data_IF_925274100543
#
_entry.id   IF_925274100543
#
_cell.length_a   1.000
_cell.length_b   1.000
_cell.length_c   1.000
_cell.angle_alpha   90.00
_cell.angle_beta   90.00
_cell.angle_gamma   90.00
#
_symmetry.space_group_name_H-M   'P 1'
#
loop_
_entity.id
_entity.type
_entity.pdbx_description
1 polymer ?
#
# COMPACT_ATOMS: atom_id res chain seq x y z
N UNK A 1 -6.64 11.95 -9.93
CA UNK A 1 -7.03 12.97 -8.46
C UNK A 1 -5.43 13.39 -8.70
N UNK A 2 -4.82 14.82 -9.19
CA UNK A 2 -3.27 14.47 -9.42
C UNK A 2 -2.48 14.75 -8.03
N UNK A 3 -3.06 15.05 -6.89
CA UNK A 3 -2.57 15.04 -5.45
C UNK A 3 -3.65 14.68 -4.62
N UNK A 4 -3.27 13.67 -3.30
CA UNK A 4 -4.69 13.63 -2.42
C UNK A 4 -4.39 14.23 -1.03
N UNK A 5 -4.37 14.80 -0.71
CA UNK A 5 -3.97 15.25 0.98
C UNK A 5 -5.18 14.57 1.81
N UNK A 6 -4.86 13.90 3.08
CA UNK A 6 -5.50 13.24 4.01
C UNK A 6 -5.27 14.11 5.58
N UNK A 7 -6.17 13.61 6.32
CA UNK A 7 -6.06 13.38 7.55
C UNK A 7 -6.72 12.03 8.58
N UNK A 8 -5.95 11.48 9.13
CA UNK A 8 -6.34 10.36 9.60
C UNK A 8 -6.43 10.24 11.31
N UNK A 9 -7.12 10.49 12.13
CA UNK A 9 -7.67 10.06 13.79
C UNK A 9 -6.97 8.69 14.27
N UNK A 10 -6.02 8.53 14.49
CA UNK A 10 -5.66 7.16 15.38
C UNK A 10 -6.27 7.16 16.86
N UNK A 11 -6.77 6.02 16.60
CA UNK A 11 -6.99 5.54 18.40
C UNK A 11 -8.00 6.48 19.00
N UNK A 12 -9.03 6.87 18.43
CA UNK A 12 -10.20 7.37 19.06
C UNK A 12 -11.32 6.61 19.86
N UNK A 13 -11.19 5.24 18.81
CA UNK A 13 -11.76 4.46 19.85
C UNK A 13 -11.32 3.62 21.11
N UNK A 14 -10.65 4.61 22.17
CA UNK A 14 -9.73 4.11 23.19
C UNK A 14 -8.81 2.77 23.16
N UNK A 15 -8.79 1.26 22.16
CA UNK A 15 -7.48 0.94 22.06
C UNK A 15 -6.16 1.65 21.81
N UNK A 16 -5.30 1.11 22.64
CA UNK A 16 -4.08 1.17 22.44
C UNK A 16 -3.13 0.04 21.22
N UNK A 17 -4.13 0.20 20.19
CA UNK A 17 -3.75 -0.57 19.22
C UNK A 17 -1.63 -0.03 18.22
N UNK A 18 -1.21 -1.22 18.56
CA UNK A 18 0.28 -1.09 17.47
C UNK A 18 1.11 -1.13 16.42
N UNK A 19 1.36 -1.21 15.99
CA UNK A 19 2.53 -1.66 14.46
C UNK A 19 2.97 -3.34 14.81
N UNK A 20 2.72 -3.77 15.84
CA UNK A 20 2.72 -5.16 15.95
C UNK A 20 1.56 -5.81 15.37
N UNK A 21 0.15 -4.65 15.61
CA UNK A 21 -1.30 -5.05 15.67
C UNK A 21 -1.45 -5.47 14.31
N UNK A 22 -0.81 -4.01 13.40
CA UNK A 22 -0.81 -3.88 12.01
C UNK A 22 -0.12 -4.97 11.38
N UNK A 23 1.53 -5.56 11.76
CA UNK A 23 2.07 -6.97 11.31
C UNK A 23 0.72 -8.13 11.30
N UNK A 24 0.17 -8.74 12.36
CA UNK A 24 -0.56 -9.74 12.59
C UNK A 24 -1.87 -10.03 11.54
N UNK A 25 -2.44 -8.75 11.20
CA UNK A 25 -3.51 -8.60 10.88
C UNK A 25 -2.86 -8.35 9.23
N UNK A 26 -2.05 -8.55 9.14
CA UNK A 26 -1.09 -8.36 7.78
C UNK A 26 -0.89 -10.01 7.25
N UNK A 27 -0.38 -10.59 8.19
CA UNK A 27 -0.30 -12.50 8.06
C UNK A 27 -1.66 -12.92 8.59
N UNK A 28 -2.75 -12.07 8.86
CA UNK A 28 -3.90 -13.19 8.52
C UNK A 28 -4.86 -13.08 7.21
N UNK A 29 -4.21 -11.90 6.37
CA UNK A 29 -4.82 -11.69 5.51
C UNK A 29 -4.19 -12.26 3.93
N UNK A 30 -2.52 -12.37 4.03
CA UNK A 30 -1.99 -11.97 3.28
C UNK A 30 -1.83 -13.44 2.48
N UNK A 31 -1.69 -13.62 1.40
CA UNK A 31 -1.42 -15.10 0.73
C UNK A 31 -0.34 -15.68 1.39
N UNK A 32 0.49 -17.14 1.46
CA UNK A 32 1.36 -17.38 1.91
C UNK A 32 2.52 -17.39 1.10
N UNK A 33 2.25 -16.99 -0.56
CA UNK A 33 3.77 -16.70 -1.62
C UNK A 33 3.04 -15.55 -1.39
N UNK A 34 3.03 -14.43 -0.82
CA UNK A 34 2.78 -13.00 -0.96
C UNK A 34 4.49 -12.24 -1.00
N UNK A 35 5.10 -11.68 -1.68
CA UNK A 35 6.49 -11.56 -1.86
C UNK A 35 6.84 -10.35 -0.10
N UNK A 36 5.30 -10.04 0.23
CA UNK A 36 5.73 -8.78 1.49
C UNK A 36 5.27 -9.75 2.72
N UNK A 37 5.44 -11.02 2.42
CA UNK A 37 5.32 -11.74 4.33
C UNK A 37 6.34 -11.51 5.12
N UNK A 38 7.23 -11.45 4.83
CA UNK A 38 8.57 -11.77 5.22
C UNK A 38 9.11 -10.21 6.34
N UNK A 39 8.43 -8.96 5.16
CA UNK A 39 8.35 -7.85 6.06
C UNK A 39 6.61 -7.86 6.78
N UNK A 40 5.71 -8.58 6.76
CA UNK A 40 4.45 -8.29 7.71
C UNK A 40 5.00 -9.39 8.93
N UNK A 41 5.47 -10.31 8.56
CA UNK A 41 5.90 -10.88 10.02
C UNK A 41 7.67 -10.21 10.37
N UNK A 42 7.99 -9.26 10.15
CA UNK A 42 8.58 -8.33 11.01
C UNK A 42 8.07 -7.07 11.91
N UNK A 43 7.18 -6.79 11.05
CA UNK A 43 5.99 -6.11 12.06
C UNK A 43 5.87 -6.44 13.18
N UNK A 44 5.39 -7.71 13.47
CA UNK A 44 5.30 -8.23 14.42
C UNK A 44 5.82 -8.19 15.94
N UNK A 45 7.11 -7.41 15.57
CA UNK A 45 8.17 -7.65 16.45
C UNK A 45 7.55 -6.04 16.83
N UNK A 46 7.21 -5.47 16.67
CA UNK A 46 7.11 -3.87 16.57
C UNK A 46 8.24 -3.22 16.71
N UNK A 47 8.34 -3.07 15.59
CA UNK A 47 10.06 -2.67 15.21
C UNK A 47 9.98 -1.09 15.31
N UNK A 48 8.96 -0.25 15.10
CA UNK A 48 8.98 1.08 15.41
C UNK A 48 8.29 1.11 17.15
N UNK A 49 7.86 0.40 18.03
CA UNK A 49 7.42 0.82 19.24
C UNK A 49 6.33 2.09 19.70
N UNK A 50 5.68 1.87 18.05
CA UNK A 50 4.27 3.15 17.80
C UNK A 50 3.08 2.85 18.77
N UNK A 51 2.62 3.74 19.10
CA UNK A 51 1.26 3.02 19.56
C UNK A 51 0.10 4.13 18.66
N UNK A 52 -0.41 3.45 18.09
CA UNK A 52 -1.34 4.51 16.50
C UNK A 52 -2.69 5.48 17.38
N UNK A 53 -1.72 6.63 18.02
CA UNK A 53 -2.85 7.44 18.77
C UNK A 53 -2.71 8.83 18.29
N UNK A 54 -3.44 9.72 17.92
CA UNK A 54 -2.96 11.37 17.31
C UNK A 54 -3.59 10.97 15.96
N UNK A 55 -3.14 12.07 15.17
CA UNK A 55 -3.67 12.47 13.91
C UNK A 55 -2.32 12.15 12.68
N UNK A 56 -2.33 11.90 11.82
CA UNK A 56 -1.68 11.13 10.68
C UNK A 56 -2.15 11.92 9.64
N UNK A 57 -1.51 13.00 9.20
CA UNK A 57 -1.43 13.67 7.99
C UNK A 57 -0.21 12.75 6.61
N UNK A 58 -0.71 13.32 5.61
CA UNK A 58 -0.13 12.69 4.28
C UNK A 58 -0.64 13.14 3.19
N UNK A 59 0.04 12.93 2.02
CA UNK A 59 -0.20 13.52 0.58
C UNK A 59 -0.41 11.81 -0.23
N UNK A 60 -1.24 12.04 -1.05
CA UNK A 60 -0.64 10.81 -1.64
C UNK A 60 -0.61 11.35 -3.60
N UNK A 61 0.27 10.95 -3.96
CA UNK A 61 1.13 11.48 -5.35
C UNK A 61 0.04 11.72 -6.15
N UNK A 62 -0.45 10.08 -6.37
CA UNK A 62 -1.75 10.20 -7.27
C UNK A 62 -2.85 8.92 -7.11
N UNK A 63 -4.18 9.25 -7.19
CA UNK A 63 -4.97 8.28 -7.30
C UNK A 63 -5.64 8.09 -8.47
N UNK A 64 -5.27 6.69 -9.34
CA UNK A 64 -5.75 7.14 -10.61
C UNK A 64 -7.40 6.27 -10.79
N UNK A 65 -8.35 6.63 -11.79
CA UNK A 65 -9.43 6.20 -12.08
C UNK A 65 -9.38 5.35 -13.53
N UNK A 66 -9.24 3.85 -13.44
CA UNK A 66 -9.21 2.84 -14.22
C UNK A 66 -10.07 2.42 -14.80
N UNK A 67 -10.89 2.25 -15.83
CA UNK A 67 -11.58 1.79 -16.03
C UNK A 67 -11.89 0.22 -16.42
N UNK A 68 -12.27 -0.50 -16.30
CA UNK A 68 -11.95 -2.13 -16.73
C UNK A 68 -12.72 -1.88 -17.62
N UNK A 69 -12.91 -3.60 -18.40
CA UNK A 69 -13.85 -3.94 -19.87
C UNK A 69 -14.97 -4.24 -18.86
N UNK A 70 -15.27 -4.26 -17.77
CA UNK A 70 -16.62 -4.58 -17.29
C UNK A 70 -17.35 -3.10 -16.89
N UNK A 71 -16.43 -2.34 -17.41
CA UNK A 71 -17.05 -1.06 -17.39
C UNK A 71 -17.00 -0.31 -15.81
N UNK A 72 -16.53 -1.14 -14.98
CA UNK A 72 -16.62 -0.60 -13.34
C UNK A 72 -15.48 0.35 -13.55
N UNK A 73 -15.53 1.44 -12.74
CA UNK A 73 -13.83 1.95 -12.18
C UNK A 73 -13.44 1.85 -11.16
N UNK A 74 -12.07 1.38 -11.58
CA UNK A 74 -11.24 1.11 -9.87
C UNK A 74 -10.37 1.92 -9.93
N UNK A 75 -10.12 2.26 -7.98
CA UNK A 75 -9.57 3.42 -7.57
C UNK A 75 -7.81 2.62 -7.35
N UNK A 76 -7.08 3.37 -8.08
CA UNK A 76 -5.47 2.41 -7.78
C UNK A 76 -4.84 3.52 -7.51
N UNK A 77 -3.62 3.86 -5.80
CA UNK A 77 -3.28 4.69 -5.50
C UNK A 77 -1.62 4.08 -5.97
N UNK A 78 -1.58 5.68 -6.32
CA UNK A 78 -0.24 5.29 -6.91
C UNK A 78 1.32 6.17 -6.26
N UNK A 79 2.41 5.89 -6.55
CA UNK A 79 3.73 6.94 -5.76
C UNK A 79 4.84 6.80 -6.57
N UNK A 80 5.47 7.96 -6.63
CA UNK A 80 6.33 7.96 -7.52
C UNK A 80 8.13 8.04 -6.90
N UNK A 81 8.88 7.08 -7.35
CA UNK A 81 10.00 6.15 -6.27
C UNK A 81 11.16 6.86 -6.86
N UNK A 82 12.32 8.10 -6.14
CA UNK A 82 13.16 8.08 -7.08
C UNK A 82 14.28 7.05 -6.68
N UNK A 83 14.42 6.42 -5.86
CA UNK A 83 15.39 5.88 -5.10
C UNK A 83 16.65 5.23 -6.06
N UNK A 84 17.81 4.82 -5.89
CA UNK A 84 18.68 4.03 -6.33
C UNK A 84 19.05 2.92 -5.31
N UNK A 85 18.44 1.90 -6.68
CA UNK A 85 18.76 0.47 -6.38
C UNK A 85 20.26 -0.56 -6.80
N UNK A 86 20.53 0.27 -7.51
CA UNK A 86 21.66 -0.19 -7.88
C UNK A 86 23.54 0.09 -6.87
N UNK A 87 24.33 -0.22 -6.43
CA UNK A 87 25.05 -0.26 -5.56
C UNK A 87 25.83 1.20 -5.89
N UNK A 88 26.60 1.57 -4.70
CA UNK A 88 27.58 2.74 -4.47
C UNK A 88 28.90 2.83 -5.92
N UNK A 89 28.59 4.03 -6.69
CA UNK A 89 29.56 3.61 -7.74
C UNK A 89 29.08 3.09 -8.73
N UNK A 90 28.03 2.45 -9.17
CA UNK A 90 27.44 2.07 -10.04
C UNK A 90 26.67 2.84 -11.03
N UNK A 91 26.24 2.89 -12.03
CA UNK A 91 25.09 4.18 -12.74
C UNK A 91 23.94 2.95 -12.63
N UNK A 92 22.89 3.27 -12.26
CA UNK A 92 21.74 2.70 -12.39
C UNK A 92 21.54 2.52 -13.46
N UNK A 93 20.90 1.01 -14.28
CA UNK A 93 20.25 0.75 -15.53
C UNK A 93 19.02 0.02 -14.91
N UNK A 94 17.86 0.19 -16.01
CA UNK A 94 16.73 -0.89 -15.61
C UNK A 94 16.63 -1.91 -15.36
N UNK A 95 17.90 -2.52 -15.42
CA UNK A 95 18.12 -4.33 -14.67
C UNK A 95 18.08 -3.72 -13.11
N UNK A 96 17.95 -2.57 -12.46
CA UNK A 96 18.59 -2.94 -11.12
C UNK A 96 16.95 -2.49 -10.45
N UNK A 97 15.62 -2.90 -11.46
CA UNK A 97 14.59 -2.67 -11.15
C UNK A 97 13.85 -3.61 -11.34
N UNK A 98 14.00 -4.66 -11.88
CA UNK A 98 13.24 -5.77 -12.16
C UNK A 98 12.25 -6.22 -11.54
N UNK A 99 10.86 -6.34 -11.72
CA UNK A 99 9.85 -7.40 -10.59
C UNK A 99 10.18 -7.86 -9.18
N UNK A 100 10.67 -8.66 -9.63
CA UNK A 100 11.36 -9.84 -8.15
C UNK A 100 12.30 -9.06 -7.39
N UNK A 101 12.99 -7.77 -7.94
CA UNK A 101 14.27 -6.91 -6.92
C UNK A 101 13.12 -6.26 -6.20
N UNK A 102 12.32 -5.80 -6.30
CA UNK A 102 11.30 -4.49 -5.84
C UNK A 102 10.99 -4.54 -4.74
N UNK A 103 10.07 -6.58 -4.28
CA UNK A 103 9.71 -6.43 -3.06
C UNK A 103 10.70 -5.97 -1.99
N UNK A 104 11.86 -6.30 -2.11
CA UNK A 104 13.20 -5.96 -1.26
C UNK A 104 13.10 -4.59 -1.01
N UNK A 105 13.65 -3.45 -1.82
CA UNK A 105 13.09 -2.51 -1.90
C UNK A 105 12.09 -1.42 -1.37
N UNK A 106 10.80 -1.92 -1.83
CA UNK A 106 9.74 -1.49 -0.97
C UNK A 106 9.90 -2.21 0.37
N UNK A 107 10.63 -3.23 0.97
CA UNK A 107 9.97 -3.46 2.44
C UNK A 107 11.41 -2.76 3.58
N UNK A 108 12.29 -2.18 2.83
CA UNK A 108 13.17 -1.91 3.29
C UNK A 108 13.16 -0.23 3.38
N UNK A 109 12.51 0.15 2.94
CA UNK A 109 12.07 1.54 3.24
C UNK A 109 10.45 1.62 3.31
N UNK A 110 10.07 1.13 3.87
CA UNK A 110 8.58 0.72 4.66
C UNK A 110 7.68 1.06 3.90
N UNK A 111 7.43 0.97 2.23
CA UNK A 111 6.75 1.73 1.65
C UNK A 111 5.34 0.36 1.52
N UNK A 112 5.45 -0.77 1.63
CA UNK A 112 4.37 -1.39 1.82
C UNK A 112 3.25 -0.34 3.43
N UNK A 113 3.67 -0.42 4.24
CA UNK A 113 3.08 0.37 5.46
C UNK A 113 2.42 2.18 4.06
N UNK A 114 3.10 2.57 3.95
CA UNK A 114 2.52 3.78 3.62
C UNK A 114 2.04 3.43 2.25
N UNK A 115 1.74 2.33 1.41
CA UNK A 115 0.96 1.90 0.32
C UNK A 115 -0.48 1.62 1.52
N UNK A 116 -0.61 0.87 2.64
CA UNK A 116 -1.73 0.32 3.36
C UNK A 116 -2.69 1.77 4.10
N UNK A 117 -1.75 2.47 4.42
CA UNK A 117 -2.32 4.08 5.49
C UNK A 117 -2.62 4.67 3.97
N UNK A 118 -2.06 4.77 2.36
CA UNK A 118 -2.78 5.58 1.86
C UNK A 118 -4.27 4.60 1.21
N UNK A 119 -4.46 3.47 1.20
CA UNK A 119 -5.64 2.35 0.75
C UNK A 119 -6.75 3.12 1.84
N UNK A 120 -6.10 2.89 3.11
CA UNK A 120 -7.24 3.35 3.75
C UNK A 120 -7.52 4.48 3.95
N UNK A 121 -7.07 5.62 3.64
CA UNK A 121 -7.22 6.93 3.52
C UNK A 121 -8.01 6.89 2.17
N UNK A 122 -7.66 6.59 0.91
CA UNK A 122 -8.77 6.12 0.18
C UNK A 122 -9.83 5.45 0.17
N UNK A 123 -10.23 4.39 1.13
CA UNK A 123 -11.55 3.61 0.92
C UNK A 123 -12.41 5.18 1.91
N UNK A 124 -11.85 5.31 3.15
CA UNK A 124 -12.65 6.16 4.17
C UNK A 124 -13.28 7.50 2.84
N UNK A 125 -12.23 8.38 2.30
CA UNK A 125 -12.93 9.04 0.93
C UNK A 125 -13.13 8.72 0.44
N UNK A 126 -13.51 7.44 -0.29
CA UNK A 126 -15.08 6.91 -1.44
C UNK A 126 -16.27 6.11 -0.61
N UNK A 127 -16.09 5.93 0.84
CA UNK A 127 -17.01 5.41 1.36
C UNK A 127 -17.87 7.00 1.65
N UNK A 128 -17.03 8.00 1.91
CA UNK A 128 -17.88 9.55 2.01
C UNK A 128 -18.48 9.82 0.24
N UNK A 129 -17.50 9.84 -0.11
CA UNK A 129 -17.83 10.69 -1.79
C UNK A 129 -18.42 9.46 -3.01
N UNK A 130 -18.21 8.33 -3.01
CA UNK A 130 -18.92 7.71 -4.22
C UNK A 130 -20.31 7.03 -3.68
N UNK A 131 -21.22 7.24 -4.08
CA UNK A 131 -22.21 6.32 -4.13
C UNK A 131 -22.27 5.31 -4.09
N UNK A 132 -22.88 4.02 -3.67
CA UNK A 132 -22.92 2.37 -3.64
C UNK A 132 -21.45 2.47 -3.47
N UNK A 133 -20.43 2.56 -2.99
CA UNK A 133 -18.90 2.52 -2.84
C UNK A 133 -19.20 1.27 -2.49
N UNK A 134 -18.82 0.13 -2.89
CA UNK A 134 -17.76 -1.17 -2.62
C UNK A 134 -16.40 -1.49 -2.44
N UNK A 135 -15.74 -1.60 -1.27
CA UNK A 135 -14.39 -1.84 -1.21
C UNK A 135 -13.96 -3.30 -2.60
N UNK A 136 -14.61 -4.01 -2.48
CA UNK A 136 -14.29 -5.25 -3.07
C UNK A 136 -14.14 -4.84 -4.61
N UNK A 137 -15.21 -4.27 -5.17
CA UNK A 137 -15.48 -3.94 -6.56
C UNK A 137 -14.13 -2.77 -6.91
N UNK A 138 -14.31 -1.62 -5.90
CA UNK A 138 -13.43 -0.02 -6.62
C UNK A 138 -11.96 0.13 -5.88
N UNK A 139 -12.05 -0.95 -5.13
CA UNK A 139 -10.16 -0.51 -4.64
C UNK A 139 -9.11 -1.83 -5.93
N UNK A 140 -8.66 -0.81 -6.79
CA UNK A 140 -7.64 -1.24 -7.28
C UNK A 140 -6.13 -1.94 -6.78
N UNK A 141 -6.21 -1.68 -5.36
CA UNK A 141 -4.75 -1.62 -5.37
C UNK A 141 -3.77 -0.73 -5.40
N UNK A 142 -2.20 -0.87 -5.28
CA UNK A 142 -0.88 0.18 -5.35
C UNK A 142 -0.60 -0.25 -6.48
N UNK A 143 0.04 1.16 -6.70
CA UNK A 143 1.62 1.33 -7.53
C UNK A 143 2.65 1.62 -7.60
N UNK A 144 3.79 1.33 -7.22
CA UNK A 144 5.00 1.67 -7.11
C UNK A 144 5.84 2.21 -7.79
N UNK A 145 6.04 3.26 -8.65
CA UNK A 145 6.91 4.03 -9.56
C UNK A 145 8.11 4.20 -9.42
N UNK A 146 9.05 3.37 -9.64
CA UNK A 146 10.47 3.60 -9.43
C UNK A 146 10.76 4.13 -11.07
N UNK A 147 11.22 5.36 -10.83
CA UNK A 147 10.80 6.20 -12.22
C UNK A 147 12.55 6.15 -12.93
N UNK A 148 13.49 5.40 -12.91
CA UNK A 148 14.73 5.24 -12.36
C UNK A 148 15.32 4.13 -13.35
N UNK A 149 13.78 2.65 -12.88
CA UNK A 149 14.06 2.10 -14.11
C UNK A 149 12.64 1.49 -15.24
N UNK A 150 12.55 3.13 -15.50
CA UNK A 150 11.11 3.40 -16.56
C UNK A 150 12.13 4.00 -17.59
N UNK A 151 12.25 3.69 -18.64
CA UNK A 151 13.44 3.88 -19.80
C UNK A 151 12.45 4.66 -21.06
N UNK A 152 11.80 4.53 -21.13
CA UNK A 152 11.21 4.95 -21.69
C UNK A 152 9.72 3.85 -22.48
N UNK A 153 8.75 3.75 -24.10
CA UNK A 153 8.33 3.04 -24.66
C UNK A 153 8.90 1.03 -24.35
N UNK A 154 10.27 1.41 -24.61
CA UNK A 154 10.93 0.16 -24.85
C UNK A 154 11.26 -0.71 -23.69
N UNK A 155 11.00 -0.07 -22.71
CA UNK A 155 11.03 -0.33 -20.94
C UNK A 155 11.38 -1.98 -20.76
N UNK A 156 12.26 -2.68 -20.36
CA UNK A 156 11.90 -4.13 -20.27
C UNK A 156 10.96 -4.82 -19.38
N UNK A 157 10.30 -5.54 -19.69
CA UNK A 157 9.51 -6.62 -18.79
C UNK A 157 9.39 -7.89 -18.20
N UNK A 158 9.53 -7.96 -17.33
CA UNK A 158 9.28 -9.90 -16.70
C UNK A 158 8.04 -10.11 -16.32
N UNK A 159 7.42 -10.80 -17.05
CA UNK A 159 5.84 -11.69 -17.33
C UNK A 159 5.36 -10.27 -17.63
N UNK A 160 5.56 -9.71 -18.67
CA UNK A 160 4.66 -8.64 -18.99
C UNK A 160 4.92 -7.02 -17.95
N UNK A 161 5.51 -7.12 -16.78
CA UNK A 161 5.65 -6.00 -15.69
C UNK A 161 6.71 -5.76 -16.18
N UNK A 162 6.42 -4.26 -16.56
CA UNK A 162 7.71 -2.85 -16.75
C UNK A 162 8.67 -3.23 -15.79
N UNK A 163 10.23 -3.60 -15.82
CA UNK A 163 10.92 -2.87 -15.14
C UNK A 163 10.97 -1.41 -14.05
N UNK A 164 10.92 -1.27 -12.82
CA UNK A 164 10.61 0.04 -12.05
C UNK A 164 9.01 -0.13 -11.90
N UNK A 165 7.94 -0.66 -12.04
CA UNK A 165 6.89 -0.90 -11.24
C UNK A 165 6.62 -2.28 -10.71
N UNK A 166 6.30 -1.73 -9.03
CA UNK A 166 5.97 -2.89 -8.35
C UNK A 166 4.27 -2.69 -8.06
N UNK A 167 3.69 -3.32 -8.09
CA UNK A 167 2.26 -3.42 -8.36
C UNK A 167 1.50 -4.32 -6.70
N UNK A 168 0.92 -4.08 -6.24
CA UNK A 168 0.17 -4.93 -4.53
C UNK A 168 -1.17 -4.66 -4.71
N UNK A 169 -1.58 -5.53 -4.22
CA UNK A 169 -2.97 -5.13 -4.60
C UNK A 169 -3.61 -6.27 -3.12
N UNK A 170 -3.55 -5.87 -1.92
CA UNK A 170 -4.24 -5.83 -0.43
C UNK A 170 -5.51 -6.50 -0.52
N UNK A 171 -6.16 -7.41 -0.27
CA UNK A 171 -7.22 -7.85 0.01
C UNK A 171 -8.04 -6.35 0.71
N UNK A 172 -9.29 -6.72 0.21
CA UNK A 172 -10.36 -5.22 0.38
C UNK A 172 -10.34 -5.56 1.92
N UNK A 173 -10.93 -6.78 2.72
CA UNK A 173 -10.99 -6.78 3.98
C UNK A 173 -10.29 -6.23 4.86
N UNK A 174 -8.33 -6.58 4.42
CA UNK A 174 -7.80 -6.44 5.06
C UNK A 174 -7.72 -4.09 5.30
N UNK A 175 -7.88 -3.86 4.12
CA UNK A 175 -8.40 -2.50 4.04
C UNK A 175 -8.93 -2.30 5.45
N UNK A 176 -10.12 -2.47 5.13
CA UNK A 176 -11.50 -2.50 6.10
C UNK A 176 -11.28 -2.98 7.75
N UNK A 177 -10.49 -4.20 8.07
CA UNK A 177 -10.07 -4.12 9.61
C UNK A 177 -9.12 -3.49 9.68
N UNK A 178 -7.92 -2.62 8.50
CA UNK A 178 -6.92 -1.75 9.37
C UNK A 178 -7.68 -0.35 8.97
N UNK A 179 -8.20 -0.24 8.71
CA UNK A 179 -9.26 0.93 9.10
C UNK A 179 -9.81 1.00 10.61
N UNK A 180 -10.36 0.05 10.63
CA UNK A 180 -11.21 0.16 12.34
C UNK A 180 -10.11 -0.48 12.95
N UNK A 181 -8.53 -0.92 13.06
CA UNK A 181 -7.50 -0.65 13.81
C UNK A 181 -7.20 0.46 13.95
N UNK A 182 -6.84 1.54 13.18
CA UNK A 182 -6.77 2.66 12.92
C UNK A 182 -7.06 3.41 14.03
N UNK A 183 -8.85 3.23 13.63
CA UNK A 183 -9.68 4.29 14.38
C UNK A 183 -9.34 3.44 16.13
N UNK A 184 -8.49 2.58 16.49
CA UNK A 184 -8.71 2.07 17.85
C UNK A 184 -10.16 1.11 18.08
N UNK A 185 -11.07 0.97 16.90
CA UNK A 185 -12.19 0.17 17.46
C UNK A 185 -11.81 -1.19 17.65
N UNK A 186 -12.35 -2.10 18.23
CA UNK A 186 -12.75 -3.80 18.51
C UNK A 186 -13.88 -3.67 17.68
N UNK A 187 -13.74 -4.84 16.51
CA UNK A 187 -14.77 -5.98 16.10
C UNK A 187 -15.00 -6.65 17.41
N UNK A 188 -16.27 -6.86 17.63
CA UNK A 188 -16.96 -7.81 18.08
C UNK A 188 -16.40 -8.76 17.53
N UNK A 189 -15.63 -10.36 17.30
CA UNK A 189 -16.13 -10.86 16.23
C UNK A 189 -17.21 -11.78 16.27
N UNK A 190 -18.23 -11.49 15.80
CA UNK A 190 -19.18 -12.82 16.07
C UNK A 190 -18.76 -13.87 16.08
N UNK A 191 -19.21 -15.03 16.70
CA UNK A 191 -19.46 -16.15 16.67
C UNK A 191 -20.13 -17.15 16.02
#
# INVERSE_FOLDING_TARGET
LDEMSFDLTLGEGGNRSTDADIGRLLLDHLPADDPLGPWAASLTDGPFSAVLAGHLTGSIDLVARVRHDDGIERFVVSDYKTNRLASRGVTPTAAHFQPDQLPAAMAEHQYPLQALLYSVALHRYLRWRLPGYDPAVHLGGTAYLFVRGMVGPDTPTTDGVPNGVFSWRPASDLIIELSDLLDGSTRTRAL
#
